data_IF_255689715055
#
_entry.id   IF_255689715055
#
_cell.length_a   1.000
_cell.length_b   1.000
_cell.length_c   1.000
_cell.angle_alpha   90.00
_cell.angle_beta   90.00
_cell.angle_gamma   90.00
#
_symmetry.space_group_name_H-M   'P 1'
#
loop_
_entity.id
_entity.type
_entity.pdbx_description
1 polymer ?
#
# COMPACT_ATOMS: atom_id res chain seq x y z
N UNK A 1 -8.97 -2.35 20.62
CA UNK A 1 -7.23 -2.66 20.12
C UNK A 1 -7.17 -2.58 18.89
N UNK A 2 -6.55 -1.92 17.84
CA UNK A 2 -6.60 -1.99 16.59
C UNK A 2 -5.49 -2.56 16.67
N UNK A 3 -5.01 -3.73 15.78
CA UNK A 3 -4.10 -4.55 15.93
C UNK A 3 -2.75 -3.50 14.90
N UNK A 4 -1.79 -3.81 14.66
CA UNK A 4 -0.53 -2.63 14.78
C UNK A 4 -0.18 -3.19 12.83
N UNK A 5 -0.92 -1.30 12.98
CA UNK A 5 -0.04 -0.58 11.53
C UNK A 5 -0.66 -1.09 10.51
N UNK A 6 -1.28 -0.62 9.80
CA UNK A 6 -1.94 -0.76 8.00
C UNK A 6 -0.64 -1.25 7.45
N UNK A 7 0.48 -0.47 7.68
CA UNK A 7 1.73 -0.34 6.67
C UNK A 7 2.37 -1.84 7.16
N UNK A 8 2.69 -2.19 8.00
CA UNK A 8 3.02 -3.53 8.45
C UNK A 8 2.29 -4.65 7.31
N UNK A 9 0.76 -4.69 7.67
CA UNK A 9 -0.05 -5.97 7.50
C UNK A 9 0.28 -5.77 5.52
N UNK A 10 0.30 -4.73 4.73
CA UNK A 10 0.79 -4.62 3.79
C UNK A 10 1.45 -5.07 3.46
N UNK A 11 2.96 -4.62 4.37
CA UNK A 11 4.28 -4.88 3.93
C UNK A 11 4.71 -6.45 4.18
N UNK A 12 3.48 -7.37 4.90
CA UNK A 12 3.35 -8.71 5.19
C UNK A 12 2.67 -9.40 4.09
N UNK A 13 1.70 -8.66 3.52
CA UNK A 13 0.77 -9.62 2.27
C UNK A 13 1.70 -9.01 1.06
N UNK A 14 2.39 -7.99 0.89
CA UNK A 14 3.74 -7.78 -0.39
C UNK A 14 4.83 -8.66 -0.33
N UNK A 15 4.89 -9.73 0.79
CA UNK A 15 6.01 -10.74 0.54
C UNK A 15 5.42 -12.13 -0.21
N UNK A 16 3.94 -12.18 -0.38
CA UNK A 16 3.26 -13.49 -1.17
C UNK A 16 2.73 -13.16 -2.09
N UNK A 17 2.15 -11.72 -2.46
CA UNK A 17 1.49 -11.28 -3.36
C UNK A 17 2.58 -10.09 -3.97
N UNK A 18 2.00 -9.52 -5.69
CA UNK A 18 2.46 -8.63 -6.32
C UNK A 18 1.76 -7.65 -5.68
N UNK A 19 0.55 -7.28 -5.52
CA UNK A 19 -0.35 -6.20 -4.82
C UNK A 19 -0.98 -6.78 -3.91
N UNK A 20 -1.81 -5.46 -3.19
CA UNK A 20 -2.70 -5.64 -2.19
C UNK A 20 -3.77 -4.67 -2.18
N UNK A 21 -4.73 -4.87 -1.82
CA UNK A 21 -5.80 -3.24 -1.63
C UNK A 21 -5.85 -3.81 -0.07
N UNK A 22 -5.32 -2.54 1.28
CA UNK A 22 -5.60 -2.11 2.07
C UNK A 22 -6.85 -1.17 2.67
N UNK A 23 -8.03 -1.85 3.53
CA UNK A 23 -8.86 -1.12 4.10
C UNK A 23 -8.29 -0.70 5.42
N UNK A 24 -8.16 0.67 5.89
CA UNK A 24 -7.86 0.98 6.78
C UNK A 24 -8.62 2.70 7.35
N UNK A 25 -9.78 2.11 8.77
CA UNK A 25 -10.35 3.35 8.83
C UNK A 25 -9.02 4.27 9.77
N UNK A 26 -7.91 4.06 9.60
CA UNK A 26 -6.74 4.93 10.70
C UNK A 26 -6.47 6.52 9.58
N UNK A 27 -6.97 7.79 10.51
CA UNK A 27 -6.48 8.73 9.09
C UNK A 27 -5.27 9.07 8.95
N UNK A 28 -4.18 8.49 9.82
CA UNK A 28 -2.75 8.07 9.89
C UNK A 28 -2.02 7.34 8.36
N UNK A 29 -2.94 5.88 8.03
CA UNK A 29 -2.93 5.12 6.98
C UNK A 29 -2.38 5.34 5.56
N UNK A 30 -3.06 6.81 4.95
CA UNK A 30 -2.18 7.05 3.69
C UNK A 30 -1.20 7.39 3.88
N UNK A 31 -0.16 7.77 4.41
CA UNK A 31 0.71 8.42 5.05
C UNK A 31 1.49 7.52 5.37
N UNK A 32 1.49 6.36 6.68
CA UNK A 32 2.00 5.04 6.09
C UNK A 32 2.68 4.36 5.36
N UNK A 33 1.33 4.11 4.66
CA UNK A 33 1.38 2.94 3.46
C UNK A 33 2.01 3.75 2.39
N UNK A 34 1.80 5.47 1.97
CA UNK A 34 2.59 5.62 0.92
C UNK A 34 3.97 5.91 1.54
N UNK A 35 4.81 6.51 2.29
CA UNK A 35 6.13 6.13 3.09
C UNK A 35 6.68 4.71 2.90
N UNK A 36 6.13 3.74 3.68
CA UNK A 36 6.36 2.01 3.38
C UNK A 36 6.43 2.26 1.42
N UNK A 37 5.48 2.58 0.55
CA UNK A 37 5.87 2.30 -0.49
C UNK A 37 6.53 2.80 -1.34
N UNK A 38 7.00 4.36 -1.11
CA UNK A 38 8.32 4.60 -1.45
C UNK A 38 9.68 4.19 -0.80
N UNK A 39 10.02 3.85 0.62
CA UNK A 39 10.61 3.15 1.02
C UNK A 39 11.40 2.16 -0.02
N UNK A 40 10.42 1.30 -0.56
CA UNK A 40 10.50 -0.15 -1.35
C UNK A 40 10.19 0.20 -2.56
N UNK A 41 10.19 1.26 -3.34
CA UNK A 41 9.78 1.68 -4.94
C UNK A 41 8.71 0.74 -5.31
N UNK A 42 7.56 0.40 -4.33
CA UNK A 42 6.35 0.06 -4.96
C UNK A 42 5.33 1.38 -5.45
N UNK A 43 4.31 0.79 -5.92
CA UNK A 43 2.96 1.61 -6.19
C UNK A 43 2.52 1.80 -4.90
N UNK A 44 2.00 3.48 -4.56
CA UNK A 44 0.68 3.83 -3.91
C UNK A 44 -0.25 4.12 -4.26
N UNK A 45 -1.52 3.76 -4.51
CA UNK A 45 -2.49 4.54 -4.71
C UNK A 45 -3.84 4.43 -3.87
N UNK A 46 -4.40 5.76 -3.85
CA UNK A 46 -5.40 6.43 -3.00
C UNK A 46 -7.29 5.63 -4.02
N UNK A 47 -7.55 4.54 -3.61
CA UNK A 47 -9.07 4.24 -4.75
C UNK A 47 -10.02 4.60 -4.35
N UNK A 48 -10.50 4.53 -2.62
CA UNK A 48 -11.39 5.20 -2.51
C UNK A 48 -11.37 5.75 -0.68
N UNK A 49 -12.12 5.75 0.06
CA UNK A 49 -12.02 6.37 1.43
C UNK A 49 -11.46 5.26 2.08
N UNK A 50 -10.37 5.60 2.96
CA UNK A 50 -10.17 4.26 3.78
C UNK A 50 -9.65 2.99 2.94
N UNK A 51 -9.63 3.23 1.87
CA UNK A 51 -9.15 2.12 0.55
C UNK A 51 -7.46 2.56 -0.50
N UNK A 52 -6.73 1.88 0.08
CA UNK A 52 -5.68 1.91 -0.69
C UNK A 52 -4.91 0.77 -1.33
N UNK A 53 -4.04 1.16 -2.56
CA UNK A 53 -3.74 0.07 -3.44
C UNK A 53 -2.17 0.05 -3.36
N UNK A 54 -1.73 -1.13 -3.34
CA UNK A 54 -0.15 -1.20 -3.42
C UNK A 54 0.42 -2.19 -3.94
N UNK A 55 1.39 -2.04 -4.97
CA UNK A 55 1.73 -2.84 -5.47
C UNK A 55 3.64 -3.02 -6.26
N UNK A 56 4.15 -4.06 -5.82
CA UNK A 56 5.58 -4.17 -6.55
C UNK A 56 5.88 -4.34 -8.02
N UNK A 57 4.58 -4.32 -8.69
CA UNK A 57 4.73 -4.66 -10.28
C UNK A 57 5.34 -3.16 -10.50
N UNK A 58 6.27 -2.82 -11.35
CA UNK A 58 6.84 -1.96 -12.23
C UNK A 58 5.32 -1.40 -13.30
N UNK A 59 5.18 -0.09 -12.97
CA UNK A 59 3.97 0.57 -14.24
C UNK A 59 4.65 0.26 -15.52
N UNK A 60 4.84 -1.18 -16.20
CA UNK A 60 5.01 -0.91 -17.61
C UNK A 60 4.54 -0.06 -18.73
N UNK A 61 3.69 0.88 -18.23
CA UNK A 61 2.51 1.94 -18.73
C UNK A 61 3.38 3.35 -18.65
N UNK A 62 4.32 3.23 -19.00
CA UNK A 62 5.06 4.84 -18.83
C UNK A 62 5.80 4.94 -19.96
N UNK A 63 6.29 3.64 -20.90
CA UNK A 63 6.85 4.10 -22.47
C UNK A 63 5.82 3.28 -23.30
N UNK A 64 4.73 4.69 -23.82
CA UNK A 64 4.13 4.27 -24.76
C UNK A 64 4.21 6.15 -24.97
#
# INVERSE_FOLDING_TARGET
MRCPWPALRAARAMREYDAALVRADDPLAPKELAAMAQERGWIFEIREENLFFVSSLRNESASR
#
